data_IF_074690926674
#
_entry.id   IF_074690926674
#
_cell.length_a   1.000
_cell.length_b   1.000
_cell.length_c   1.000
_cell.angle_alpha   90.00
_cell.angle_beta   90.00
_cell.angle_gamma   90.00
#
_symmetry.space_group_name_H-M   'P 1'
#
loop_
_entity.id
_entity.type
_entity.pdbx_description
1 polymer ?
#
# COMPACT_ATOMS: atom_id res chain seq x y z
N UNK A 1 0.50 8.63 -14.39
CA UNK A 1 1.72 7.90 -14.52
C UNK A 1 1.39 6.51 -13.73
N UNK A 2 0.47 5.47 -14.12
CA UNK A 2 -0.27 4.36 -13.72
C UNK A 2 0.69 3.03 -13.80
N UNK A 3 1.80 3.59 -13.81
CA UNK A 3 2.75 2.20 -14.12
C UNK A 3 3.11 1.08 -12.54
N UNK A 4 2.75 0.31 -13.28
CA UNK A 4 3.31 -0.59 -11.59
C UNK A 4 4.88 -0.36 -11.22
N UNK A 5 5.61 -0.28 -10.18
CA UNK A 5 6.10 0.15 -9.36
C UNK A 5 6.94 -1.15 -8.26
N UNK A 6 8.37 -1.16 -7.94
CA UNK A 6 8.45 -2.06 -7.05
C UNK A 6 8.88 -1.43 -5.78
N UNK A 7 7.82 -1.91 -4.54
CA UNK A 7 7.88 -1.12 -3.00
C UNK A 7 9.04 -1.86 -2.80
N UNK A 8 9.95 -1.11 -2.37
CA UNK A 8 10.87 -2.01 -1.22
C UNK A 8 10.50 -1.31 0.03
N UNK A 9 10.35 -2.90 1.36
CA UNK A 9 9.75 -2.37 2.04
C UNK A 9 11.04 -3.49 3.36
N UNK A 10 11.73 -2.84 3.89
CA UNK A 10 12.99 -4.30 4.41
C UNK A 10 13.40 -4.54 3.41
N UNK A 11 13.81 -6.28 3.58
CA UNK A 11 14.14 -7.35 3.02
C UNK A 11 13.29 -7.62 1.60
N UNK A 12 11.79 -7.05 1.60
CA UNK A 12 11.19 -7.70 0.81
C UNK A 12 10.76 -6.68 -0.58
N UNK A 13 10.53 -6.49 -1.54
CA UNK A 13 9.92 -6.32 -2.96
C UNK A 13 9.01 -6.56 -3.17
N UNK A 14 7.94 -5.33 -3.47
CA UNK A 14 6.54 -5.76 -3.65
C UNK A 14 6.00 -5.27 -4.45
N UNK A 15 5.06 -5.89 -5.74
CA UNK A 15 4.43 -5.27 -6.70
C UNK A 15 3.94 -4.21 -6.45
N UNK A 16 4.03 -2.90 -6.81
CA UNK A 16 3.16 -1.91 -6.45
C UNK A 16 2.16 -0.97 -7.64
N UNK A 17 0.78 -0.41 -7.71
CA UNK A 17 0.67 0.77 -8.63
C UNK A 17 0.14 1.32 -7.73
N UNK A 18 0.44 2.57 -8.57
CA UNK A 18 -0.51 4.01 -8.02
C UNK A 18 -1.95 4.12 -8.82
N UNK A 19 -2.85 3.94 -8.23
CA UNK A 19 -4.10 4.68 -9.04
C UNK A 19 -4.72 5.98 -8.06
N UNK A 20 -5.29 6.87 -9.22
CA UNK A 20 -6.00 7.73 -8.98
C UNK A 20 -7.50 7.20 -8.63
N UNK A 21 -7.87 7.82 -7.51
CA UNK A 21 -9.53 7.07 -7.35
C UNK A 21 -10.41 8.68 -6.88
N UNK A 22 -10.72 8.91 -7.84
CA UNK A 22 -12.18 10.32 -7.53
C UNK A 22 -11.20 11.56 -6.97
N UNK A 23 -11.27 12.26 -5.91
CA UNK A 23 -10.43 13.29 -5.46
C UNK A 23 -9.27 12.90 -4.53
N UNK A 24 -9.21 11.80 -4.35
CA UNK A 24 -8.36 10.71 -3.54
C UNK A 24 -7.38 9.72 -4.04
N UNK A 25 -6.29 8.98 -3.75
CA UNK A 25 -5.56 8.32 -4.90
C UNK A 25 -5.44 6.80 -4.07
N UNK A 26 -4.85 5.81 -4.58
CA UNK A 26 -4.66 4.87 -3.47
C UNK A 26 -3.53 3.66 -4.20
N UNK A 27 -2.58 3.15 -3.48
CA UNK A 27 -1.82 1.76 -3.68
C UNK A 27 -2.98 0.90 -3.56
N UNK A 28 -1.77 -0.11 -4.71
CA UNK A 28 -2.84 -1.72 -4.83
C UNK A 28 -1.16 -2.58 -5.01
N UNK A 29 -0.57 -2.93 -3.67
CA UNK A 29 0.19 -3.95 -3.37
C UNK A 29 -0.22 -5.39 -3.29
N UNK A 30 0.62 -5.89 -4.23
CA UNK A 30 0.51 -7.31 -4.04
C UNK A 30 1.68 -8.16 -3.23
N UNK A 31 0.98 -9.01 -2.26
CA UNK A 31 1.78 -9.38 -0.83
C UNK A 31 1.24 -11.27 -1.12
N UNK A 32 1.96 -11.57 -1.19
CA UNK A 32 1.87 -13.60 -2.02
C UNK A 32 1.04 -13.27 -2.63
N UNK A 33 -0.21 -14.14 -2.83
CA UNK A 33 -1.14 -14.08 -4.05
C UNK A 33 -2.29 -12.96 -3.94
N UNK A 34 -1.87 -12.37 -2.56
CA UNK A 34 -3.30 -11.17 -2.51
C UNK A 34 -3.11 -9.76 -2.55
N UNK A 35 -3.80 -9.09 -3.36
CA UNK A 35 -3.93 -7.97 -3.35
C UNK A 35 -3.86 -6.76 -1.92
N UNK A 36 -3.17 -6.30 -2.24
CA UNK A 36 -3.92 -5.20 -0.49
C UNK A 36 -3.94 -3.68 -1.24
N UNK A 37 -5.53 -3.11 -0.82
CA UNK A 37 -5.43 -1.46 -1.45
C UNK A 37 -4.92 -0.67 -0.13
N UNK A 38 -4.49 0.16 -0.22
CA UNK A 38 -3.94 1.40 0.36
C UNK A 38 -4.87 2.22 0.55
N UNK A 39 -4.98 3.42 1.02
CA UNK A 39 -5.47 4.90 0.71
C UNK A 39 -4.83 5.67 1.69
N UNK A 40 -4.49 7.04 1.94
CA UNK A 40 -4.21 8.07 2.73
C UNK A 40 -5.46 8.32 3.36
N UNK A 41 -5.04 8.43 4.78
CA UNK A 41 -6.17 8.86 6.24
C UNK A 41 -5.75 10.25 6.60
N UNK A 42 -6.75 11.24 7.03
CA UNK A 42 -6.58 12.32 7.30
C UNK A 42 -5.26 12.88 7.70
N UNK A 43 -4.39 11.79 8.10
CA UNK A 43 -3.54 12.53 8.80
C UNK A 43 -2.11 12.24 7.79
N UNK A 44 -2.48 11.91 6.59
CA UNK A 44 -1.55 11.30 5.39
C UNK A 44 -0.69 10.15 6.05
N UNK A 45 -1.35 9.29 6.79
CA UNK A 45 -0.69 7.98 7.35
C UNK A 45 -1.55 7.27 6.09
N UNK A 46 -1.48 5.87 5.80
CA UNK A 46 -1.84 4.85 5.00
C UNK A 46 -2.72 4.03 6.01
N UNK A 47 -3.94 3.42 5.33
CA UNK A 47 -4.22 2.28 5.88
C UNK A 47 -4.98 1.00 4.91
N UNK A 48 -4.84 -0.17 5.05
CA UNK A 48 -5.54 -1.04 3.98
C UNK A 48 -6.81 -1.35 4.61
N UNK A 49 -6.98 -1.60 3.27
CA UNK A 49 -8.41 -1.42 3.00
C UNK A 49 -8.87 -3.18 3.12
N UNK A 50 -10.66 -3.53 3.73
CA UNK A 50 -10.87 -4.51 3.13
C UNK A 50 -11.01 -5.72 3.99
N UNK A 51 -10.84 -7.26 3.78
CA UNK A 51 -10.28 -8.29 4.96
C UNK A 51 -9.38 -8.39 5.17
N UNK A 52 -8.55 -7.63 6.10
CA UNK A 52 -7.23 -7.89 6.39
C UNK A 52 -6.87 -9.04 7.34
N UNK A 53 -8.03 -9.62 7.85
CA UNK A 53 -7.81 -11.14 7.92
C UNK A 53 -6.72 -12.16 7.39
N UNK A 54 -7.01 -12.53 6.33
CA UNK A 54 -5.89 -12.79 5.08
C UNK A 54 -4.49 -12.30 5.74
N UNK A 55 -3.65 -11.03 5.84
CA UNK A 55 -2.68 -10.42 5.81
C UNK A 55 -1.99 -10.69 6.67
N UNK A 56 -0.85 -10.87 6.74
CA UNK A 56 -0.13 -10.60 8.39
C UNK A 56 -0.08 -9.03 8.69
N UNK A 57 -0.52 -8.57 9.90
CA UNK A 57 -0.83 -7.06 10.42
C UNK A 57 0.52 -6.67 10.24
N UNK A 58 1.25 -6.53 11.06
CA UNK A 58 2.35 -6.65 11.07
C UNK A 58 3.40 -5.77 9.86
N UNK A 59 3.37 -6.75 8.61
CA UNK A 59 3.66 -6.33 7.66
C UNK A 59 2.86 -5.22 6.13
N UNK A 60 1.27 -5.75 6.81
CA UNK A 60 0.88 -4.55 6.04
C UNK A 60 0.86 -2.99 6.77
N UNK A 61 1.05 -2.93 8.17
CA UNK A 61 1.79 -1.59 8.52
C UNK A 61 2.96 -1.80 8.07
N UNK A 62 4.26 -2.02 8.16
CA UNK A 62 5.46 -1.23 7.64
C UNK A 62 5.14 -0.85 6.31
N UNK A 63 4.08 -2.04 5.45
CA UNK A 63 4.13 -1.48 3.75
C UNK A 63 3.42 -0.29 4.16
N UNK A 64 2.31 0.34 4.78
CA UNK A 64 1.77 1.50 4.81
C UNK A 64 2.49 2.48 5.17
N UNK A 65 3.37 2.71 6.05
CA UNK A 65 4.79 3.46 6.76
C UNK A 65 5.16 3.61 5.83
N UNK A 66 5.98 2.52 5.21
CA UNK A 66 6.84 2.82 3.69
C UNK A 66 5.84 3.79 2.81
N UNK A 67 4.63 3.14 2.23
CA UNK A 67 3.84 4.59 1.07
C UNK A 67 3.69 5.71 1.79
N UNK A 68 3.38 6.10 3.21
CA UNK A 68 3.18 7.07 3.63
C UNK A 68 5.06 8.09 3.71
N UNK A 69 6.10 7.84 3.78
CA UNK A 69 7.01 7.94 3.15
C UNK A 69 7.40 8.69 1.48
N UNK A 70 6.80 7.50 1.26
CA UNK A 70 6.94 7.63 -0.49
C UNK A 70 6.11 8.72 -1.06
N UNK A 71 5.03 9.16 -0.17
CA UNK A 71 4.10 10.47 -0.64
C UNK A 71 4.37 11.80 0.03
N UNK A 72 5.43 12.10 0.60
CA UNK A 72 5.65 13.04 1.37
C UNK A 72 6.81 13.58 0.29
#
# INVERSE_FOLDING_TARGET
MNEPFVLQVNEHAFKARFERWGYTHRFMVLIGEETFTFEPDEEGSYRALGNVSSGNVPLLQTVAEKLAELSK
#
